data_IF_002795674704
#
_entry.id   IF_002795674704
#
_cell.length_a   1.000
_cell.length_b   1.000
_cell.length_c   1.000
_cell.angle_alpha   90.00
_cell.angle_beta   90.00
_cell.angle_gamma   90.00
#
_symmetry.space_group_name_H-M   'P 1'
#
loop_
_entity.id
_entity.type
_entity.pdbx_description
1 polymer ?
#
# COMPACT_ATOMS: atom_id res chain seq x y z
N UNK A 1 -6.04 -14.12 13.28
CA UNK A 1 -5.88 -12.48 13.54
C UNK A 1 -4.37 -12.62 12.88
N UNK A 2 -4.08 -12.16 12.03
CA UNK A 2 -3.32 -11.51 11.04
C UNK A 2 -2.83 -10.49 11.43
N UNK A 3 -1.20 -10.13 12.29
CA UNK A 3 -1.02 -8.59 12.93
C UNK A 3 -0.60 -7.74 11.95
N UNK A 4 -1.48 -6.49 11.67
CA UNK A 4 -1.01 -5.11 10.99
C UNK A 4 0.70 -5.14 11.40
N UNK A 5 1.55 -4.96 11.04
CA UNK A 5 2.76 -4.69 11.58
C UNK A 5 2.26 -3.32 11.98
N UNK A 6 3.17 -3.00 13.06
CA UNK A 6 2.40 -1.68 14.27
C UNK A 6 2.67 -0.85 13.21
N UNK A 7 1.47 0.40 12.97
CA UNK A 7 1.58 1.15 11.97
C UNK A 7 2.34 2.32 12.85
N UNK A 8 3.70 2.83 12.31
CA UNK A 8 4.69 3.52 13.27
C UNK A 8 3.71 4.75 13.25
N UNK A 9 3.89 5.74 14.47
CA UNK A 9 3.51 6.54 15.31
C UNK A 9 3.00 7.94 13.87
N UNK A 10 4.07 7.80 12.99
CA UNK A 10 3.65 9.48 12.03
C UNK A 10 2.74 8.75 11.25
N UNK A 11 2.73 8.16 10.63
CA UNK A 11 1.90 6.95 9.55
C UNK A 11 0.65 6.49 10.18
N UNK A 12 -0.04 7.00 11.25
CA UNK A 12 -1.51 6.83 11.85
C UNK A 12 -2.28 6.73 10.87
N UNK A 13 -2.34 8.20 10.15
CA UNK A 13 -3.44 8.39 9.08
C UNK A 13 -3.45 7.70 7.99
N UNK A 14 -2.31 7.11 7.83
CA UNK A 14 -1.96 6.27 6.45
C UNK A 14 -3.01 4.73 6.46
N UNK A 15 -3.02 4.19 8.29
CA UNK A 15 -3.44 3.18 8.55
C UNK A 15 -5.24 2.73 7.70
N UNK A 16 -6.19 3.70 7.70
CA UNK A 16 -7.90 3.47 7.35
C UNK A 16 -7.20 3.42 6.09
N UNK A 17 -6.25 3.60 5.34
CA UNK A 17 -6.05 3.50 3.67
C UNK A 17 -5.97 2.08 3.58
N UNK A 18 -5.27 1.72 4.53
CA UNK A 18 -4.24 0.25 3.90
C UNK A 18 -4.88 -0.69 4.29
N UNK A 19 -6.29 -0.84 5.61
CA UNK A 19 -7.32 -1.47 5.96
C UNK A 19 -8.52 -1.27 5.07
N UNK A 20 -8.87 -0.28 4.36
CA UNK A 20 -9.68 -0.14 2.76
C UNK A 20 -9.38 -0.97 2.08
N UNK A 21 -7.92 -0.61 1.64
CA UNK A 21 -7.40 -1.20 0.10
C UNK A 21 -7.26 -3.06 0.84
N UNK A 22 -7.18 -3.32 2.17
CA UNK A 22 -7.36 -4.86 2.12
C UNK A 22 -8.46 -5.66 2.25
N UNK A 23 -9.13 -4.65 2.22
CA UNK A 23 -10.96 -5.33 2.53
C UNK A 23 -11.55 -5.34 0.81
N UNK A 24 -11.17 -4.57 -0.33
CA UNK A 24 -10.86 -4.36 -1.79
C UNK A 24 -9.78 -5.52 -2.54
N UNK A 25 -8.87 -5.71 -1.91
CA UNK A 25 -7.60 -6.60 -2.03
C UNK A 25 -8.18 -8.24 -2.90
N UNK A 26 -9.17 -8.32 -3.01
CA UNK A 26 -10.29 -9.61 -3.08
C UNK A 26 -11.20 -9.42 -4.03
N UNK A 27 -11.62 -8.33 -4.18
CA UNK A 27 -13.10 -7.36 -4.42
C UNK A 27 -13.12 -6.80 -5.81
N UNK A 28 -12.05 -5.62 -5.71
CA UNK A 28 -11.68 -5.15 -6.65
C UNK A 28 -10.45 -4.55 -6.69
N UNK A 29 -9.39 -4.78 -8.00
CA UNK A 29 -7.95 -4.62 -7.30
C UNK A 29 -7.63 -3.30 -8.28
N UNK A 30 -8.31 -2.88 -8.68
CA UNK A 30 -8.05 -1.52 -8.78
C UNK A 30 -8.54 -0.52 -8.44
N UNK A 31 -9.43 -0.33 -7.22
CA UNK A 31 -9.88 0.08 -5.87
C UNK A 31 -8.21 -0.39 -4.68
N UNK A 32 -7.91 -1.30 -4.77
CA UNK A 32 -6.83 -1.62 -4.06
C UNK A 32 -5.68 -0.85 -4.90
N UNK A 33 -5.21 -0.75 -5.91
CA UNK A 33 -4.14 -0.75 -6.29
C UNK A 33 -3.84 1.31 -5.71
N UNK A 34 -5.25 1.91 -6.05
CA UNK A 34 -5.33 3.14 -6.50
C UNK A 34 -5.50 3.97 -5.19
N UNK A 35 -5.97 2.64 -3.59
CA UNK A 35 -5.79 3.30 -2.67
C UNK A 35 -4.35 2.72 -2.05
N UNK A 36 -4.01 2.35 -2.35
CA UNK A 36 -2.31 1.80 -1.61
C UNK A 36 -1.40 2.78 -2.42
N UNK A 37 -1.74 3.15 -3.01
CA UNK A 37 -0.62 4.03 -4.19
C UNK A 37 -1.10 5.69 -3.62
N UNK A 38 -2.46 5.81 -3.04
CA UNK A 38 -2.58 7.30 -2.44
C UNK A 38 -2.40 7.25 -1.01
N UNK A 39 -2.30 5.91 -0.56
CA UNK A 39 -1.25 5.93 0.37
C UNK A 39 -0.40 6.01 1.09
N UNK A 40 0.86 5.72 -0.22
CA UNK A 40 1.97 5.76 -0.11
C UNK A 40 2.68 7.45 0.04
N UNK A 41 1.52 7.89 -1.25
CA UNK A 41 2.19 9.54 -1.49
C UNK A 41 1.23 10.05 -0.46
N UNK A 42 0.84 9.73 0.19
CA UNK A 42 0.18 10.64 1.27
C UNK A 42 0.90 10.14 2.93
N UNK A 43 1.50 8.88 2.84
CA UNK A 43 2.49 8.80 4.02
C UNK A 43 3.83 9.26 3.71
N UNK A 44 4.54 9.21 2.48
CA UNK A 44 5.59 10.27 2.13
C UNK A 44 5.57 11.81 2.07
N UNK A 45 4.09 11.99 2.26
CA UNK A 45 4.13 13.54 2.68
C UNK A 45 4.26 13.79 4.03
N UNK A 46 4.14 12.62 4.76
CA UNK A 46 4.10 13.01 6.37
C UNK A 46 5.07 12.53 6.93
N UNK A 47 6.22 11.50 6.74
CA UNK A 47 7.22 11.54 7.26
C UNK A 47 7.85 10.83 5.77
N UNK A 48 9.14 11.42 5.32
CA UNK A 48 9.79 11.23 4.69
C UNK A 48 11.54 10.84 5.14
N UNK A 49 11.08 10.83 6.31
CA UNK A 49 12.98 11.14 6.84
C UNK A 49 12.82 9.86 7.88
N UNK A 50 12.23 9.94 8.99
CA UNK A 50 11.82 8.30 9.56
C UNK A 50 12.51 7.30 9.44
N UNK A 51 13.26 6.43 9.54
CA UNK A 51 14.04 5.26 9.25
C UNK A 51 12.08 4.06 9.22
N UNK A 52 12.12 4.48 10.15
CA UNK A 52 10.74 3.31 10.23
C UNK A 52 9.36 3.36 9.12
N UNK A 53 9.71 4.88 8.57
CA UNK A 53 8.30 4.75 7.66
C UNK A 53 8.89 4.94 6.54
N UNK A 54 9.75 4.98 6.15
CA UNK A 54 10.58 4.71 5.11
C UNK A 54 10.85 3.23 4.90
N UNK A 55 11.16 2.01 5.52
CA UNK A 55 11.20 0.83 5.67
C UNK A 55 9.33 0.37 5.16
N UNK A 56 7.85 1.07 5.97
CA UNK A 56 6.98 0.88 5.70
C UNK A 56 6.67 1.06 4.15
N UNK A 57 6.91 2.50 4.10
CA UNK A 57 6.40 2.57 2.25
C UNK A 57 6.87 2.02 1.58
N UNK A 58 8.82 0.90 1.42
CA UNK A 58 9.18 0.45 1.00
C UNK A 58 8.43 -0.77 0.83
N UNK A 59 8.33 -1.54 1.46
CA UNK A 59 7.77 -2.76 2.02
C UNK A 59 5.68 -2.88 1.52
N UNK A 60 5.35 -1.66 1.36
CA UNK A 60 4.15 -1.23 0.38
C UNK A 60 4.23 -1.03 -1.14
N UNK A 61 5.82 -0.65 -1.28
CA UNK A 61 5.90 -0.40 -2.85
C UNK A 61 6.52 -1.73 -3.19
N UNK A 62 7.07 -2.28 -2.65
CA UNK A 62 7.70 -3.71 -2.93
C UNK A 62 5.99 -4.90 -3.19
N UNK A 63 5.25 -4.81 -2.62
CA UNK A 63 3.88 -5.40 -2.32
C UNK A 63 3.08 -4.84 -3.82
N UNK A 64 3.45 -3.48 -4.25
CA UNK A 64 2.61 -3.01 -5.47
C UNK A 64 3.58 -3.32 -6.61
N UNK A 65 4.46 -3.24 -6.51
CA UNK A 65 5.41 -3.77 -7.80
C UNK A 65 5.34 -5.81 -7.75
N UNK A 66 5.55 -6.37 -6.62
CA UNK A 66 4.88 -7.76 -7.31
C UNK A 66 3.81 -7.79 -7.50
N UNK A 67 2.44 -7.28 -7.29
CA UNK A 67 0.91 -7.04 -7.57
C UNK A 67 1.26 -6.79 -9.46
N UNK A 68 2.22 -5.57 -9.93
CA UNK A 68 2.10 -5.25 -10.88
C UNK A 68 2.71 -5.76 -11.79
N UNK A 69 3.51 -6.90 -11.61
CA UNK A 69 4.26 -7.62 -12.06
C UNK A 69 3.96 -9.02 -12.33
N UNK A 70 2.74 -9.76 -11.07
CA UNK A 70 1.96 -10.58 -11.40
C UNK A 70 0.71 -10.33 -12.60
N UNK A 71 0.58 -9.12 -12.70
CA UNK A 71 -0.34 -8.52 -13.82
C UNK A 71 -0.27 -8.02 -15.06
N UNK A 72 1.41 -9.00 -15.42
CA UNK A 72 1.89 -9.02 -17.03
C UNK A 72 0.71 -9.64 -17.58
N UNK A 73 -0.24 -10.33 -17.06
CA UNK A 73 -1.07 -10.99 -17.78
C UNK A 73 -2.12 -9.89 -18.10
N UNK A 74 -2.59 -9.08 -17.31
CA UNK A 74 -3.90 -8.47 -17.73
C UNK A 74 -3.51 -7.05 -18.49
N UNK A 75 -2.36 -6.87 -18.82
CA UNK A 75 -1.76 -6.08 -20.42
C UNK A 75 -2.30 -7.05 -21.54
N UNK A 76 -2.18 -8.00 -21.32
CA UNK A 76 -2.50 -8.99 -22.48
C UNK A 76 -4.08 -8.53 -22.76
N UNK A 77 -5.47 -8.10 -21.97
CA UNK A 77 -6.66 -8.11 -21.82
C UNK A 77 -6.80 -6.55 -22.02
N UNK A 78 -5.96 -5.90 -22.65
CA UNK A 78 -6.50 -4.08 -23.45
C UNK A 78 -5.43 -4.02 -24.40
#
# INVERSE_FOLDING_TARGET
>A
MSGIPDVPPPLRAVAHYIKIANEYASRDVVIYYWTLYYAIQHGMTLDKSSPPAIQFLTTLLATLEKWTLNKSLLLRYL
#
